data_IF_151251733382
#
_entry.id   IF_151251733382
#
_cell.length_a   1.000
_cell.length_b   1.000
_cell.length_c   1.000
_cell.angle_alpha   90.00
_cell.angle_beta   90.00
_cell.angle_gamma   90.00
#
_symmetry.space_group_name_H-M   'P 1'
#
loop_
_entity.id
_entity.type
_entity.pdbx_description
1 polymer ?
#
# COMPACT_ATOMS: atom_id res chain seq x y z
N UNK A 1 -11.71 -1.38 23.27
CA UNK A 1 -10.49 -1.46 22.40
C UNK A 1 -10.22 0.02 21.24
N UNK A 2 -9.47 0.53 21.40
CA UNK A 2 -9.25 1.48 20.29
C UNK A 2 -9.84 1.67 18.76
N UNK A 3 -10.82 2.26 18.77
CA UNK A 3 -11.89 2.80 17.42
C UNK A 3 -10.42 3.37 16.10
N UNK A 4 -9.33 3.90 17.02
CA UNK A 4 -8.62 4.26 15.41
C UNK A 4 -7.58 3.14 15.36
N UNK A 5 -7.53 3.67 14.12
CA UNK A 5 -6.69 2.87 12.90
C UNK A 5 -5.11 3.48 12.75
N UNK A 6 -5.33 4.44 12.06
CA UNK A 6 -4.21 5.61 11.89
C UNK A 6 -4.71 6.80 12.76
N UNK A 7 -3.12 7.53 13.48
CA UNK A 7 -3.35 8.32 14.10
C UNK A 7 -1.46 8.78 13.89
N UNK A 8 -1.87 10.50 13.09
CA UNK A 8 -0.46 11.21 12.90
C UNK A 8 -0.35 11.96 14.40
N UNK A 9 0.20 12.44 14.89
CA UNK A 9 0.73 13.60 16.16
C UNK A 9 1.66 14.65 15.06
N UNK A 10 2.02 15.86 14.81
CA UNK A 10 2.79 16.47 14.76
C UNK A 10 3.87 16.42 13.87
N UNK A 11 3.32 15.52 12.57
CA UNK A 11 3.91 15.23 12.17
C UNK A 11 4.71 16.47 10.81
N UNK A 12 6.05 16.80 10.81
CA UNK A 12 6.90 17.14 9.72
C UNK A 12 7.71 16.07 9.00
N UNK A 13 7.82 16.49 8.06
CA UNK A 13 8.57 15.58 7.00
C UNK A 13 9.45 16.45 6.09
N UNK A 14 10.61 16.09 5.45
CA UNK A 14 10.89 16.93 4.10
C UNK A 14 12.06 15.89 3.20
N UNK A 15 12.47 16.46 2.04
CA UNK A 15 12.94 15.79 0.79
C UNK A 15 14.16 16.26 0.58
N UNK A 16 15.07 15.78 1.07
CA UNK A 16 16.23 16.67 0.56
C UNK A 16 16.06 17.29 1.29
N UNK A 17 16.81 19.03 1.41
CA UNK A 17 17.09 20.09 1.80
C UNK A 17 14.98 20.54 2.73
N UNK A 18 14.37 20.27 1.86
CA UNK A 18 13.21 20.39 1.19
C UNK A 18 12.02 20.64 2.45
N UNK A 19 11.78 21.07 3.09
CA UNK A 19 10.74 20.76 4.24
C UNK A 19 9.05 20.70 3.16
N UNK A 20 8.47 19.81 3.54
CA UNK A 20 7.14 19.78 2.65
C UNK A 20 5.70 19.31 3.45
N UNK A 21 6.23 18.56 4.81
CA UNK A 21 4.96 18.35 5.53
C UNK A 21 5.56 19.21 6.96
N UNK A 22 4.43 20.18 7.17
CA UNK A 22 4.79 20.99 8.92
C UNK A 22 3.32 20.23 9.63
N UNK A 23 3.61 19.93 10.67
CA UNK A 23 2.86 19.67 12.20
C UNK A 23 1.56 19.08 11.74
N UNK A 24 1.30 18.33 10.21
CA UNK A 24 0.61 17.45 10.45
C UNK A 24 0.04 16.54 11.08
N UNK A 25 -1.79 16.63 11.93
CA UNK A 25 -2.55 15.56 12.55
C UNK A 25 -3.70 15.48 11.58
N UNK A 26 -3.41 13.68 12.18
CA UNK A 26 -4.61 13.34 11.13
C UNK A 26 -4.86 11.99 12.12
N UNK A 27 -6.03 11.99 12.19
CA UNK A 27 -7.02 10.69 13.05
C UNK A 27 -8.00 10.02 11.71
N UNK A 28 -7.51 9.02 11.64
CA UNK A 28 -8.56 7.99 11.03
C UNK A 28 -8.91 6.78 11.78
N UNK A 29 -10.49 6.34 11.88
CA UNK A 29 -10.90 4.91 12.58
C UNK A 29 -11.21 3.96 11.59
N UNK A 30 -11.70 3.18 11.72
CA UNK A 30 -12.16 1.89 11.25
C UNK A 30 -12.94 1.98 10.69
N UNK A 31 -13.21 1.63 9.42
CA UNK A 31 -14.50 1.78 8.61
C UNK A 31 -14.48 3.32 7.93
N UNK A 32 -13.40 4.17 8.16
CA UNK A 32 -13.52 5.75 7.84
C UNK A 32 -12.99 5.92 6.13
N UNK A 33 -13.61 6.77 5.31
CA UNK A 33 -12.87 7.11 4.29
C UNK A 33 -12.79 8.80 4.75
N UNK A 34 -11.15 8.65 4.47
CA UNK A 34 -10.95 10.24 4.36
C UNK A 34 -10.22 10.20 2.67
N UNK A 35 -10.66 11.80 2.36
CA UNK A 35 -10.15 12.07 1.17
C UNK A 35 -9.28 13.12 1.11
N UNK A 36 -7.93 13.56 0.69
CA UNK A 36 -7.30 15.00 1.41
C UNK A 36 -7.02 15.15 -0.35
N UNK A 37 -7.41 16.16 -0.27
CA UNK A 37 -7.63 17.29 -1.16
C UNK A 37 -6.70 18.58 -0.64
N UNK A 38 -6.19 19.30 -2.21
CA UNK A 38 -5.54 20.15 -1.94
C UNK A 38 -4.67 20.79 -3.49
N UNK A 39 -4.12 21.49 -3.88
CA UNK A 39 -3.95 22.05 -5.07
C UNK A 39 -2.21 20.85 -5.13
N UNK A 40 -1.64 20.99 -6.48
CA UNK A 40 -0.46 20.04 -6.80
C UNK A 40 0.68 21.02 -6.00
N UNK A 41 1.72 20.45 -5.43
CA UNK A 41 2.56 20.56 -4.44
C UNK A 41 2.52 20.90 -2.68
N UNK A 42 0.90 20.48 -2.55
CA UNK A 42 0.74 20.80 -1.26
C UNK A 42 1.00 19.74 -0.37
N UNK A 43 1.47 18.06 -0.83
CA UNK A 43 2.06 17.46 -0.09
C UNK A 43 1.18 15.89 0.24
N UNK A 44 0.49 16.11 -0.51
CA UNK A 44 -0.90 14.95 -0.13
C UNK A 44 0.12 13.53 -0.38
N UNK A 45 0.70 13.41 -1.95
CA UNK A 45 1.83 12.24 -2.16
C UNK A 45 3.01 12.60 -0.98
N UNK A 46 3.76 12.85 -0.61
CA UNK A 46 4.43 13.22 0.30
C UNK A 46 3.98 12.53 1.80
N UNK A 47 2.60 12.78 2.02
CA UNK A 47 2.12 12.18 3.44
C UNK A 47 1.82 10.84 3.20
N UNK A 48 0.84 10.22 2.21
CA UNK A 48 0.54 8.71 2.23
C UNK A 48 2.73 8.13 1.92
N UNK A 49 3.69 8.78 1.27
CA UNK A 49 4.79 8.05 0.99
C UNK A 49 5.44 8.05 2.65
N UNK A 50 5.37 8.80 3.25
CA UNK A 50 5.75 9.35 4.96
C UNK A 50 5.14 8.33 5.73
N UNK A 51 4.00 7.99 5.18
CA UNK A 51 3.35 7.06 6.66
C UNK A 51 3.46 5.48 5.86
N UNK A 52 3.70 5.30 4.41
CA UNK A 52 4.71 4.10 3.70
C UNK A 52 6.28 4.02 4.34
N UNK A 53 7.04 4.66 4.80
CA UNK A 53 8.29 4.37 4.97
C UNK A 53 8.62 4.85 3.92
N UNK A 54 8.56 5.16 2.75
CA UNK A 54 9.77 5.87 1.75
C UNK A 54 10.76 6.94 1.72
N UNK A 55 12.25 5.91 1.54
CA UNK A 55 13.12 6.14 2.25
C UNK A 55 13.47 8.30 1.48
N UNK A 56 13.00 8.21 0.62
CA UNK A 56 13.36 9.53 -0.06
C UNK A 56 12.55 10.73 0.85
N UNK A 57 11.81 9.84 2.20
CA UNK A 57 10.82 11.41 2.61
C UNK A 57 11.32 10.87 4.58
N UNK A 58 12.59 11.18 5.19
CA UNK A 58 12.37 11.92 5.96
C UNK A 58 11.51 12.60 7.34
N UNK A 59 11.55 12.02 8.22
CA UNK A 59 10.46 12.89 9.20
C UNK A 59 11.65 12.82 10.03
N UNK A 60 10.75 14.51 10.56
CA UNK A 60 11.66 15.68 10.74
C UNK A 60 11.43 15.75 12.32
N UNK A 61 10.31 15.64 12.28
CA UNK A 61 9.54 15.45 14.03
C UNK A 61 7.89 14.93 14.06
N UNK A 62 7.37 14.56 15.35
CA UNK A 62 6.20 13.86 15.37
C UNK A 62 6.18 12.70 15.35
N UNK A 63 4.73 11.87 15.08
CA UNK A 63 5.07 10.47 15.46
C UNK A 63 3.57 10.18 14.52
N UNK A 64 3.60 8.59 14.29
CA UNK A 64 2.76 8.44 13.28
C UNK A 64 2.52 6.53 14.12
N UNK A 65 1.04 6.55 14.48
CA UNK A 65 0.76 5.48 15.37
C UNK A 65 -0.29 4.20 14.41
N UNK A 66 -0.58 3.40 14.38
CA UNK A 66 -1.21 1.72 13.72
C UNK A 66 -1.52 1.35 14.63
N UNK A 67 -3.02 0.84 14.98
CA UNK A 67 -3.69 0.47 15.68
C UNK A 67 -2.58 0.66 17.71
N UNK A 68 -2.58 2.02 17.68
CA UNK A 68 -2.27 2.41 18.95
C UNK A 68 -0.68 2.20 19.01
N UNK A 69 0.00 1.37 18.29
CA UNK A 69 1.55 1.10 18.01
C UNK A 69 2.54 1.94 17.47
N UNK A 70 3.17 2.98 17.95
CA UNK A 70 4.38 3.73 17.21
C UNK A 70 5.48 2.82 16.17
N UNK A 71 4.58 3.17 14.72
CA UNK A 71 5.09 2.87 13.88
C UNK A 71 6.38 3.66 12.75
N UNK A 72 6.26 4.67 13.93
CA UNK A 72 7.43 5.83 13.07
C UNK A 72 8.41 5.77 12.12
N UNK A 73 9.34 4.81 13.15
CA UNK A 73 11.11 3.89 12.89
C UNK A 73 10.71 3.03 11.66
N UNK A 74 9.63 2.48 11.90
CA UNK A 74 9.29 0.73 10.63
C UNK A 74 9.73 1.41 9.53
N UNK A 75 10.16 0.37 8.87
CA UNK A 75 10.33 -0.10 7.60
C UNK A 75 9.29 -0.14 7.14
N UNK A 76 9.48 -0.02 5.64
CA UNK A 76 8.24 -0.29 4.67
C UNK A 76 7.26 -1.75 4.48
N UNK A 77 8.28 -2.62 4.42
CA UNK A 77 7.73 -4.28 4.79
C UNK A 77 7.11 -4.34 6.20
N UNK A 78 7.65 -4.05 7.45
CA UNK A 78 7.25 -3.89 8.51
C UNK A 78 5.65 -3.27 8.64
N UNK A 79 5.32 -2.06 7.88
CA UNK A 79 4.07 -1.63 7.93
C UNK A 79 3.71 -2.17 6.96
N UNK A 80 3.47 -3.21 5.92
CA UNK A 80 3.10 -3.94 4.85
C UNK A 80 2.26 -4.90 5.85
N UNK A 81 3.18 -5.45 6.33
CA UNK A 81 2.92 -6.70 7.26
C UNK A 81 1.58 -6.63 8.35
N UNK A 82 1.95 -5.08 8.67
CA UNK A 82 0.78 -4.82 9.83
C UNK A 82 -0.66 -4.31 9.03
N UNK A 83 -0.24 -4.46 7.78
CA UNK A 83 -1.86 -4.27 7.11
C UNK A 83 -1.47 -2.99 6.12
N UNK A 84 -1.23 -2.12 6.21
CA UNK A 84 -0.88 -0.87 5.63
C UNK A 84 -0.57 -1.07 4.30
N UNK A 85 -1.44 -0.72 2.97
CA UNK A 85 -1.21 -0.39 1.74
C UNK A 85 -1.12 0.31 0.85
N UNK A 86 -0.31 1.00 0.05
CA UNK A 86 -0.36 1.64 -1.02
C UNK A 86 -0.33 1.84 -2.35
N UNK A 87 -1.40 1.85 -3.41
CA UNK A 87 -1.46 2.14 -4.55
C UNK A 87 -0.69 3.12 -5.07
N UNK A 88 0.27 2.94 -6.10
CA UNK A 88 1.33 3.72 -7.15
C UNK A 88 0.67 4.50 -7.85
N UNK A 89 1.11 5.68 -8.32
CA UNK A 89 0.63 6.24 -9.04
C UNK A 89 1.20 5.81 -10.13
N UNK A 90 2.09 5.41 -10.44
CA UNK A 90 2.89 5.08 -11.74
C UNK A 90 2.69 3.38 -11.27
N UNK A 91 2.46 2.38 -11.11
CA UNK A 91 2.74 1.10 -10.81
C UNK A 91 4.05 0.72 -11.47
N UNK A 92 5.21 0.29 -11.54
CA UNK A 92 6.65 -0.37 -11.82
C UNK A 92 6.26 -1.80 -12.24
N UNK A 93 6.86 -1.81 -13.53
CA UNK A 93 6.77 -3.30 -14.04
C UNK A 93 8.02 -4.06 -13.50
N UNK A 94 7.91 -5.19 -13.65
CA UNK A 94 8.74 -5.75 -13.04
C UNK A 94 8.68 -7.22 -13.60
N UNK A 95 9.85 -6.99 -14.50
CA UNK A 95 9.86 -8.20 -15.59
C UNK A 95 10.40 -9.39 -14.68
N UNK A 96 10.27 -10.74 -15.59
CA UNK A 96 11.00 -11.76 -13.92
C UNK A 96 10.14 -12.43 -13.24
N UNK A 97 8.94 -11.64 -13.37
CA UNK A 97 7.91 -12.30 -12.14
C UNK A 97 6.52 -12.17 -12.61
N UNK A 98 6.20 -13.66 -12.49
CA UNK A 98 4.54 -13.48 -12.94
C UNK A 98 3.51 -12.72 -11.94
N UNK A 99 2.63 -12.20 -12.29
CA UNK A 99 1.19 -11.75 -11.27
C UNK A 99 0.68 -12.28 -10.27
N UNK A 100 0.82 -13.72 -10.79
CA UNK A 100 0.68 -14.91 -9.80
C UNK A 100 1.33 -14.87 -8.84
N UNK A 101 2.55 -15.28 -9.28
CA UNK A 101 3.96 -15.35 -8.33
C UNK A 101 4.46 -14.52 -7.25
N UNK A 102 4.30 -13.64 -8.01
CA UNK A 102 4.63 -12.06 -6.89
C UNK A 102 3.59 -11.45 -5.97
N UNK A 103 1.85 -11.91 -6.17
CA UNK A 103 1.02 -11.52 -5.30
C UNK A 103 0.99 -12.54 -4.25
N UNK A 104 1.43 -14.01 -4.60
CA UNK A 104 1.28 -15.28 -3.49
C UNK A 104 2.45 -15.13 -2.52
N UNK A 105 3.69 -14.30 -3.01
CA UNK A 105 5.05 -14.52 -2.56
C UNK A 105 4.35 -13.62 -1.83
N UNK A 106 4.12 -11.67 -1.90
CA UNK A 106 3.73 -10.68 -1.02
C UNK A 106 2.63 -11.38 -0.15
N UNK A 107 1.36 -12.09 -0.21
CA UNK A 107 0.82 -12.96 0.55
C UNK A 107 1.27 -13.69 1.62
N UNK A 108 2.08 -14.45 1.28
CA UNK A 108 2.82 -14.96 1.99
C UNK A 108 3.95 -14.44 3.23
N UNK A 109 4.50 -13.38 3.01
CA UNK A 109 5.25 -12.11 3.56
C UNK A 109 4.55 -11.45 4.46
N UNK A 110 2.96 -11.13 4.08
CA UNK A 110 1.88 -10.61 5.04
C UNK A 110 1.67 -11.73 5.94
N UNK A 111 1.57 -12.57 5.85
CA UNK A 111 0.59 -13.14 6.64
C UNK A 111 1.70 -14.26 7.51
N UNK A 112 2.75 -13.95 7.28
CA UNK A 112 4.07 -14.75 8.06
C UNK A 112 4.27 -16.53 7.87
N UNK A 113 3.39 -16.67 6.94
CA UNK A 113 3.53 -18.21 6.73
C UNK A 113 3.35 -18.18 4.99
N UNK A 114 3.99 -19.26 4.54
CA UNK A 114 3.63 -20.11 2.84
C UNK A 114 2.13 -20.16 2.81
N UNK A 115 1.53 -19.74 1.31
CA UNK A 115 0.69 -19.89 1.13
C UNK A 115 0.45 -21.20 0.02
N UNK A 116 -0.49 -22.11 0.67
CA UNK A 116 -0.80 -23.26 -0.28
C UNK A 116 -1.19 -22.66 -1.73
N UNK A 117 -0.06 -23.15 -2.91
CA UNK A 117 -0.19 -23.07 -4.13
C UNK A 117 -2.16 -23.30 -4.87
N UNK A 118 -2.62 -24.39 -4.44
CA UNK A 118 -3.91 -25.02 -4.98
C UNK A 118 -4.27 -24.36 -4.47
N UNK A 119 -5.06 -24.00 -3.07
CA UNK A 119 -5.79 -23.01 -2.57
C UNK A 119 -6.03 -21.44 -2.90
N UNK A 120 -4.54 -20.96 -2.95
CA UNK A 120 -4.16 -19.63 -3.38
C UNK A 120 -4.61 -19.54 -5.38
N UNK A 121 -4.36 -20.16 -6.21
CA UNK A 121 -4.63 -20.00 -7.23
C UNK A 121 -6.05 -20.16 -7.66
N UNK A 122 -6.97 -20.89 -6.79
CA UNK A 122 -8.41 -20.71 -6.95
C UNK A 122 -9.11 -19.52 -6.69
N UNK A 123 -8.50 -18.61 -5.31
CA UNK A 123 -8.97 -17.27 -4.89
C UNK A 123 -8.68 -16.59 -5.70
N UNK A 124 -7.61 -17.05 -6.21
CA UNK A 124 -6.84 -15.24 -7.18
C UNK A 124 -7.95 -15.59 -8.97
N UNK A 125 -7.40 -16.98 -9.49
CA UNK A 125 -8.88 -16.40 -10.42
C UNK A 125 -10.53 -16.21 -9.96
N UNK A 126 -10.72 -16.48 -8.67
CA UNK A 126 -12.11 -16.23 -8.59
C UNK A 126 -12.28 -14.30 -8.32
N UNK A 127 -11.34 -13.39 -8.37
CA UNK A 127 -10.95 -12.35 -7.91
C UNK A 127 -10.64 -11.72 -9.29
N UNK A 128 -9.85 -12.56 -9.87
CA UNK A 128 -9.51 -12.06 -11.20
C UNK A 128 -10.67 -12.30 -12.27
N UNK A 129 -11.71 -13.16 -11.68
CA UNK A 129 -12.94 -12.97 -12.47
C UNK A 129 -14.20 -11.90 -12.04
N UNK A 130 -14.15 -11.72 -10.69
CA UNK A 130 -14.62 -10.44 -10.40
C UNK A 130 -14.11 -9.09 -11.18
N UNK A 131 -12.76 -8.88 -10.97
CA UNK A 131 -12.33 -7.83 -11.73
C UNK A 131 -12.88 -7.83 -13.46
N UNK A 132 -12.96 -8.65 -14.12
CA UNK A 132 -13.09 -8.57 -15.48
C UNK A 132 -11.96 -8.79 -15.84
N UNK A 133 -10.89 -9.72 -15.24
CA UNK A 133 -9.56 -9.74 -15.76
C UNK A 133 -9.27 -11.20 -16.51
N UNK A 134 -8.35 -11.55 -18.02
CA UNK A 134 -8.44 -12.20 -18.24
C UNK A 134 -7.69 -13.58 -17.77
N UNK A 135 -7.16 -14.67 -17.23
CA UNK A 135 -6.77 -15.75 -16.83
C UNK A 135 -5.39 -15.77 -17.35
N UNK A 136 -5.14 -15.42 -18.39
CA UNK A 136 -3.70 -15.14 -18.84
C UNK A 136 -2.93 -14.51 -18.47
N UNK A 137 -3.62 -13.41 -17.40
CA UNK A 137 -2.62 -12.34 -17.07
C UNK A 137 -2.01 -12.91 -15.90
N UNK A 138 -2.63 -13.77 -15.03
CA UNK A 138 -2.04 -14.28 -14.23
C UNK A 138 -0.72 -14.84 -14.36
N UNK A 139 -0.51 -15.55 -15.60
CA UNK A 139 0.94 -16.00 -15.93
C UNK A 139 2.01 -14.94 -16.46
N UNK A 140 1.63 -13.60 -16.45
CA UNK A 140 2.39 -12.53 -17.54
C UNK A 140 3.22 -11.88 -16.51
N UNK A 141 4.33 -11.37 -16.59
CA UNK A 141 4.84 -10.40 -15.77
C UNK A 141 4.38 -9.22 -15.42
N UNK A 142 4.93 -9.30 -13.94
CA UNK A 142 4.29 -8.22 -13.05
C UNK A 142 4.09 -6.51 -14.33
N UNK A 143 2.97 -5.95 -14.35
CA UNK A 143 3.14 -4.97 -15.32
C UNK A 143 3.43 -5.07 -16.70
N UNK A 144 4.30 -5.88 -16.65
CA UNK A 144 5.28 -5.30 -18.06
C UNK A 144 4.37 -5.63 -19.04
N UNK A 145 4.43 -4.53 -20.24
CA UNK A 145 3.13 -4.42 -21.20
C UNK A 145 1.85 -4.38 -20.99
N UNK A 146 1.67 -3.84 -19.64
CA UNK A 146 0.00 -3.53 -19.05
C UNK A 146 -0.53 -2.34 -19.78
N UNK A 147 -1.62 -1.84 -19.94
CA UNK A 147 -2.22 -0.60 -19.96
C UNK A 147 -2.52 -0.14 -18.85
N UNK A 148 -2.67 1.23 -18.75
CA UNK A 148 -3.05 1.84 -17.43
C UNK A 148 -4.08 1.05 -16.55
N UNK A 149 -5.17 1.02 -17.41
CA UNK A 149 -6.36 -0.07 -16.97
C UNK A 149 -5.90 -1.38 -16.47
N UNK A 150 -5.10 -1.94 -17.11
CA UNK A 150 -4.84 -3.07 -16.72
C UNK A 150 -3.49 -3.14 -15.59
N UNK A 151 -2.77 -2.46 -15.06
CA UNK A 151 -1.70 -1.49 -14.37
C UNK A 151 -2.97 -1.91 -12.61
N UNK A 152 -3.83 -1.02 -13.26
CA UNK A 152 -4.75 -0.63 -11.97
C UNK A 152 -5.58 -1.74 -11.67
N UNK A 153 -6.46 -2.40 -12.59
CA UNK A 153 -7.10 -4.00 -11.87
C UNK A 153 -6.21 -4.43 -11.61
N UNK A 154 -4.49 -4.95 -11.85
CA UNK A 154 -3.64 -5.56 -10.86
C UNK A 154 -3.22 -5.24 -9.61
N UNK A 155 -3.43 -3.78 -9.20
CA UNK A 155 -3.18 -3.40 -7.97
C UNK A 155 -4.58 -3.53 -6.92
N UNK A 156 -5.34 -3.60 -7.97
CA UNK A 156 -6.80 -3.50 -6.61
C UNK A 156 -7.47 -5.46 -6.33
N UNK A 157 -6.47 -6.36 -7.70
CA UNK A 157 -6.49 -7.32 -7.15
C UNK A 157 -5.34 -7.94 -5.92
N UNK A 158 -4.34 -6.97 -5.98
CA UNK A 158 -3.20 -7.16 -5.06
C UNK A 158 -4.15 -6.56 -3.89
N UNK A 159 -4.77 -5.78 -3.35
CA UNK A 159 -5.31 -4.85 -2.64
C UNK A 159 -6.70 -5.93 -2.11
N UNK A 160 -7.18 -6.74 -2.81
CA UNK A 160 -8.23 -7.86 -2.69
C UNK A 160 -7.51 -8.90 -2.15
N UNK A 161 -6.42 -9.42 -2.48
CA UNK A 161 -5.58 -10.92 -2.00
C UNK A 161 -4.95 -10.47 -0.71
N UNK A 162 -4.14 -8.79 -0.32
CA UNK A 162 -3.53 -8.94 0.58
C UNK A 162 -4.50 -8.57 2.05
N UNK A 163 -5.45 -7.63 1.17
CA UNK A 163 -6.87 -7.49 2.66
C UNK A 163 -6.31 -6.59 3.48
N UNK A 164 -5.63 -5.58 3.53
CA UNK A 164 -4.83 -4.27 4.34
C UNK A 164 -5.78 -3.93 5.19
N UNK A 165 -5.62 -3.81 6.30
CA UNK A 165 -6.76 -2.52 7.14
C UNK A 165 -6.47 -1.00 6.85
N UNK A 166 -5.58 -0.81 6.16
CA UNK A 166 -5.60 0.83 5.65
C UNK A 166 -4.91 0.79 4.26
N UNK A 167 -5.72 0.62 3.32
CA UNK A 167 -5.43 1.52 2.04
C UNK A 167 -5.30 2.28 1.72
N UNK A 168 -4.07 3.36 1.19
CA UNK A 168 -4.01 4.28 0.42
C UNK A 168 -3.63 4.55 -1.07
N UNK A 169 -4.29 5.16 -1.76
CA UNK A 169 -4.94 4.73 -3.25
C UNK A 169 -4.99 6.41 -4.14
#
# INVERSE_FOLDING_TARGET
MSDILLEIKDLSAKVGEKDILKNVNLVIKKGETHVIMGPNGSGKSTLVNTIMSNPKYEITSGKIFFEGEDVTDMAADERARRGIFMSFQSPIEVPGISVENFIRTSKSAVDGKPVSVLKFNMDLSKKMRDLQMKAEYAGRYMNYGFSGGEKKKTEILQMQVLNPKLAML
#
